data_IF_547604066959
#
_entry.id   IF_547604066959
#
_cell.length_a   1.000
_cell.length_b   1.000
_cell.length_c   1.000
_cell.angle_alpha   90.00
_cell.angle_beta   90.00
_cell.angle_gamma   90.00
#
_symmetry.space_group_name_H-M   'P 1'
#
loop_
_entity.id
_entity.type
_entity.pdbx_description
1 polymer ?
#
# COMPACT_ATOMS: atom_id res chain seq x y z
N UNK A 1 -30.26 8.91 -8.87
CA UNK A 1 -29.37 9.16 -10.07
C UNK A 1 -28.63 7.68 -10.14
N UNK A 2 -28.76 7.06 -11.28
CA UNK A 2 -28.00 5.83 -11.63
C UNK A 2 -26.15 6.52 -12.43
N UNK A 3 -25.83 6.54 -11.55
CA UNK A 3 -24.49 7.76 -11.62
C UNK A 3 -22.97 6.24 -10.99
N UNK A 4 -22.38 6.24 -11.96
CA UNK A 4 -20.91 5.38 -11.51
C UNK A 4 -20.19 6.57 -10.93
N UNK A 5 -19.27 6.29 -9.85
CA UNK A 5 -18.31 6.75 -8.92
C UNK A 5 -17.30 6.20 -9.27
N UNK A 6 -16.38 7.45 -10.03
CA UNK A 6 -14.92 6.71 -9.99
C UNK A 6 -14.25 7.45 -8.91
N UNK A 7 -13.35 6.43 -8.07
CA UNK A 7 -12.38 6.57 -6.78
C UNK A 7 -11.31 6.17 -7.01
N UNK A 8 -10.12 6.56 -6.47
CA UNK A 8 -8.74 6.70 -6.71
C UNK A 8 -8.30 7.25 -5.23
N UNK A 9 -7.91 6.14 -4.53
CA UNK A 9 -7.41 6.06 -3.18
C UNK A 9 -5.93 5.45 -3.14
N UNK A 10 -5.05 5.55 -2.62
CA UNK A 10 -4.11 4.71 -2.39
C UNK A 10 -4.51 3.49 -0.67
N UNK A 11 -5.18 4.30 0.04
CA UNK A 11 -5.82 3.32 0.82
C UNK A 11 -6.96 2.09 0.21
N UNK A 12 -6.04 0.41 0.72
CA UNK A 12 -6.67 -0.34 0.28
C UNK A 12 -7.85 -1.17 0.84
N UNK A 13 -8.12 -0.62 2.08
CA UNK A 13 -9.13 -1.27 2.89
C UNK A 13 -10.33 -0.23 2.71
N UNK A 14 -9.97 0.98 2.42
CA UNK A 14 -11.33 1.61 2.21
C UNK A 14 -11.92 1.62 0.63
N UNK A 15 -11.07 1.13 -0.62
CA UNK A 15 -11.00 0.59 -1.82
C UNK A 15 -11.82 -0.76 -1.84
N UNK A 16 -11.25 -1.64 -0.75
CA UNK A 16 -12.22 -2.98 -0.57
C UNK A 16 -13.45 -2.74 0.11
N UNK A 17 -13.96 -1.85 1.27
CA UNK A 17 -15.04 -1.63 1.65
C UNK A 17 -15.90 -1.16 1.03
N UNK A 18 -15.73 -0.21 -0.48
CA UNK A 18 -16.34 0.75 -1.09
C UNK A 18 -16.49 0.47 -2.39
N UNK A 19 -15.89 0.35 -3.16
CA UNK A 19 -15.11 0.36 -4.23
C UNK A 19 -16.47 -1.13 -4.47
N UNK A 20 -17.07 -1.29 -6.17
CA UNK A 20 -17.73 -2.70 -6.57
C UNK A 20 -16.99 -2.96 -7.42
N UNK A 21 -16.13 -2.36 -8.07
CA UNK A 21 -15.14 -2.86 -9.14
C UNK A 21 -13.89 -1.84 -8.66
N UNK A 22 -13.20 -2.45 -9.71
CA UNK A 22 -11.43 -2.08 -9.44
C UNK A 22 -10.72 -2.15 -10.88
N UNK A 23 -10.34 -0.77 -11.45
CA UNK A 23 -9.54 -0.81 -13.08
C UNK A 23 -8.16 -1.01 -12.50
N UNK A 24 -7.27 -1.69 -13.16
CA UNK A 24 -5.99 -1.87 -12.88
C UNK A 24 -5.18 -1.64 -14.24
N UNK A 25 -3.87 -1.15 -14.12
CA UNK A 25 -3.30 -1.16 -15.26
C UNK A 25 -2.07 -2.37 -15.42
N UNK A 26 -2.37 -2.92 -16.26
CA UNK A 26 -1.25 -4.61 -16.26
C UNK A 26 0.14 -4.24 -17.12
N UNK A 27 0.53 -4.78 -16.90
CA UNK A 27 2.35 -4.89 -17.31
C UNK A 27 2.12 -4.65 -18.96
N UNK A 28 0.75 -5.21 -19.44
CA UNK A 28 1.40 -4.89 -20.88
C UNK A 28 0.31 -3.77 -21.85
N UNK A 29 0.41 -2.65 -20.85
CA UNK A 29 -0.61 -1.60 -20.41
C UNK A 29 -1.86 -1.55 -20.58
N UNK A 30 -2.70 -2.98 -20.45
CA UNK A 30 -4.20 -3.09 -20.90
C UNK A 30 -5.07 -2.08 -19.58
N UNK A 31 -5.61 -2.26 -19.47
CA UNK A 31 -6.68 -1.66 -18.38
C UNK A 31 -7.25 -3.07 -17.84
N UNK A 32 -7.63 -3.62 -17.02
CA UNK A 32 -8.73 -4.98 -16.97
C UNK A 32 -9.12 -4.04 -15.47
N UNK A 33 -10.89 -4.43 -15.40
CA UNK A 33 -11.67 -4.31 -14.73
C UNK A 33 -11.93 -5.97 -14.17
N UNK A 34 -12.05 -5.51 -12.91
CA UNK A 34 -12.04 -6.98 -11.88
C UNK A 34 -12.72 -6.63 -10.97
N UNK A 35 -14.23 -6.96 -10.49
CA UNK A 35 -15.15 -7.38 -9.90
C UNK A 35 -14.56 -7.36 -8.41
N UNK A 36 -15.30 -6.60 -7.46
CA UNK A 36 -14.52 -6.42 -6.02
C UNK A 36 -13.33 -5.27 -5.96
N UNK A 37 -13.00 -5.04 -4.45
CA UNK A 37 -11.82 -4.56 -4.00
C UNK A 37 -10.85 -4.41 -4.56
N UNK A 38 -9.94 -4.34 -3.77
CA UNK A 38 -8.13 -4.61 -4.47
C UNK A 38 -7.90 -6.01 -4.04
N UNK A 39 -8.36 -6.57 -3.16
CA UNK A 39 -8.47 -8.09 -2.51
C UNK A 39 -8.39 -8.99 -3.57
N UNK A 40 -9.83 -8.29 -4.22
CA UNK A 40 -10.13 -9.78 -5.33
C UNK A 40 -9.67 -9.42 -6.65
N UNK A 41 -8.88 -8.06 -6.74
CA UNK A 41 -7.93 -8.02 -8.22
C UNK A 41 -6.55 -8.92 -7.62
N UNK A 42 -6.12 -8.81 -6.87
CA UNK A 42 -5.09 -9.64 -6.12
C UNK A 42 -5.40 -11.04 -6.48
N UNK A 43 -6.55 -11.86 -5.96
CA UNK A 43 -6.32 -13.43 -6.00
C UNK A 43 -6.49 -13.25 -7.43
N UNK A 44 -7.61 -12.63 -8.28
CA UNK A 44 -7.73 -12.70 -9.75
C UNK A 44 -6.25 -12.41 -10.60
N UNK A 45 -5.30 -12.08 -10.35
CA UNK A 45 -3.75 -11.66 -10.50
C UNK A 45 -2.97 -12.58 -10.62
N UNK A 46 -3.30 -13.48 -9.79
CA UNK A 46 -2.56 -14.66 -8.91
C UNK A 46 -3.18 -15.82 -10.29
N UNK A 47 -2.10 -16.10 -10.93
CA UNK A 47 -2.63 -17.46 -11.94
C UNK A 47 -2.99 -18.25 -10.97
N UNK A 48 -3.91 -18.93 -11.47
CA UNK A 48 -4.59 -20.45 -10.71
C UNK A 48 -3.98 -20.90 -11.71
N UNK A 49 -3.60 -22.22 -11.40
CA UNK A 49 -3.03 -23.47 -12.56
C UNK A 49 -4.55 -23.72 -13.28
N UNK A 50 -4.96 -23.83 -13.98
CA UNK A 50 -5.85 -24.61 -14.66
C UNK A 50 -5.42 -26.07 -13.71
N UNK A 51 -6.44 -26.22 -12.87
CA UNK A 51 -6.99 -28.49 -12.64
C UNK A 51 -6.93 -28.94 -14.16
N UNK A 52 -6.40 -29.60 -13.91
CA UNK A 52 -6.16 -31.03 -14.63
C UNK A 52 -7.27 -31.78 -15.68
N UNK A 53 -6.97 -31.97 -16.88
CA UNK A 53 -7.30 -32.94 -17.48
C UNK A 53 -6.15 -33.44 -17.87
N UNK A 54 -6.02 -34.62 -17.29
CA UNK A 54 -4.79 -36.00 -17.71
C UNK A 54 -5.20 -36.58 -19.00
N UNK A 55 -4.11 -37.59 -19.33
CA UNK A 55 -2.92 -37.24 -19.43
C UNK A 55 -2.43 -38.01 -20.45
N UNK A 56 -1.15 -37.49 -21.25
CA UNK A 56 -0.49 -38.29 -22.01
C UNK A 56 1.30 -38.06 -21.50
N UNK A 57 1.64 -39.22 -21.43
CA UNK A 57 3.65 -39.89 -20.96
C UNK A 57 4.41 -39.44 -21.78
N UNK A 58 5.14 -37.81 -21.70
CA UNK A 58 6.90 -38.12 -21.48
C UNK A 58 7.34 -37.10 -21.18
N UNK A 59 8.51 -37.53 -20.78
CA UNK A 59 9.31 -36.98 -20.37
C UNK A 59 10.11 -36.00 -19.35
N UNK A 60 10.83 -36.19 -18.38
CA UNK A 60 11.19 -36.00 -17.08
C UNK A 60 12.44 -34.60 -16.94
N UNK A 61 11.28 -33.57 -16.77
CA UNK A 61 11.53 -32.29 -16.67
C UNK A 61 11.59 -32.21 -14.97
N UNK A 62 12.73 -32.31 -14.02
CA UNK A 62 12.86 -32.17 -12.76
C UNK A 62 12.82 -30.56 -12.39
N UNK A 63 11.71 -30.08 -12.43
CA UNK A 63 11.01 -28.83 -11.58
C UNK A 63 11.96 -29.14 -10.37
N UNK A 64 12.59 -28.04 -10.17
CA UNK A 64 13.21 -27.78 -8.83
C UNK A 64 12.15 -27.23 -8.06
N UNK A 65 11.81 -27.80 -6.91
CA UNK A 65 10.52 -27.53 -6.20
C UNK A 65 10.92 -26.13 -5.62
N UNK A 66 10.74 -25.15 -5.69
CA UNK A 66 10.62 -23.75 -5.25
C UNK A 66 10.54 -24.06 -4.01
N UNK A 67 11.37 -24.02 -2.95
CA UNK A 67 10.91 -24.12 -1.45
C UNK A 67 9.93 -23.32 -1.10
N UNK A 68 8.71 -23.41 -0.62
CA UNK A 68 7.59 -22.51 -0.32
C UNK A 68 8.54 -21.30 0.69
N UNK A 69 8.71 -20.20 0.44
CA UNK A 69 8.71 -19.43 0.80
C UNK A 69 8.61 -19.40 2.37
N UNK A 70 9.53 -19.46 3.09
CA UNK A 70 9.40 -20.16 4.82
C UNK A 70 8.39 -18.64 5.50
N UNK A 71 7.38 -19.14 5.23
CA UNK A 71 6.39 -18.14 6.01
C UNK A 71 7.04 -17.08 6.97
N UNK A 72 6.99 -15.89 6.82
CA UNK A 72 7.98 -14.83 7.74
C UNK A 72 6.83 -14.69 8.74
N UNK A 73 7.21 -15.17 9.67
CA UNK A 73 6.46 -14.44 11.25
C UNK A 73 6.78 -13.14 11.75
N UNK A 74 5.64 -12.63 12.53
CA UNK A 74 6.06 -11.22 12.93
C UNK A 74 6.68 -11.33 14.16
N UNK A 75 8.23 -10.60 13.86
CA UNK A 75 8.96 -11.05 15.93
C UNK A 75 8.24 -10.10 16.22
N UNK A 76 8.94 -10.07 17.74
CA UNK A 76 8.13 -9.54 18.91
C UNK A 76 8.62 -7.56 18.39
N UNK A 77 9.98 -7.30 17.76
CA UNK A 77 10.18 -6.04 17.48
C UNK A 77 9.22 -5.45 16.98
N UNK A 78 9.11 -6.24 15.40
CA UNK A 78 8.07 -5.93 14.28
C UNK A 78 6.72 -5.75 14.80
N UNK A 79 6.23 -6.11 15.88
CA UNK A 79 5.29 -6.29 16.61
C UNK A 79 5.05 -4.78 17.09
N UNK A 80 5.63 -4.01 17.81
CA UNK A 80 5.83 -3.26 18.43
C UNK A 80 6.01 -2.24 17.07
N UNK A 81 7.04 -2.28 16.08
CA UNK A 81 6.84 -1.35 15.40
C UNK A 81 5.19 -1.23 14.42
N UNK A 82 5.08 -1.73 14.33
CA UNK A 82 3.48 -1.92 13.75
C UNK A 82 2.60 -1.30 14.78
N UNK A 83 2.69 -1.09 16.17
CA UNK A 83 1.98 -0.25 17.05
C UNK A 83 2.52 1.00 17.27
N UNK A 84 3.63 1.44 17.16
CA UNK A 84 4.03 3.01 16.69
C UNK A 84 4.00 3.41 15.58
N UNK A 85 3.88 2.93 14.44
CA UNK A 85 3.81 3.16 13.23
C UNK A 85 2.68 4.43 12.86
N UNK A 86 1.45 3.78 13.05
CA UNK A 86 0.00 4.55 13.30
C UNK A 86 0.59 6.11 13.89
N UNK A 87 1.12 6.14 15.10
CA UNK A 87 1.25 7.27 15.91
C UNK A 87 2.27 8.29 14.93
N UNK A 88 3.59 7.75 14.69
CA UNK A 88 4.43 8.45 13.87
C UNK A 88 4.10 9.25 12.69
N UNK A 89 3.09 8.53 11.78
CA UNK A 89 2.41 8.76 10.91
C UNK A 89 1.77 9.93 10.89
N UNK A 90 0.52 9.85 11.81
CA UNK A 90 -0.19 10.54 12.47
C UNK A 90 0.46 12.15 12.94
N UNK A 91 1.67 11.85 13.71
CA UNK A 91 2.52 13.13 14.28
C UNK A 91 2.74 13.72 12.97
N UNK A 92 3.94 13.08 11.87
CA UNK A 92 4.30 13.76 10.47
C UNK A 92 3.20 14.31 10.02
N UNK A 93 1.99 13.49 9.97
CA UNK A 93 0.84 14.69 9.07
C UNK A 93 0.09 15.96 9.29
N UNK A 94 0.73 15.94 10.99
CA UNK A 94 0.01 17.37 11.57
C UNK A 94 1.09 17.94 11.39
N UNK A 95 2.47 18.02 11.75
CA UNK A 95 3.79 19.08 11.29
C UNK A 95 3.56 19.09 9.84
N UNK A 96 3.29 18.27 8.69
CA UNK A 96 2.92 18.62 7.75
C UNK A 96 1.83 19.86 7.08
N UNK A 97 0.78 19.33 7.99
CA UNK A 97 -0.87 20.39 7.92
C UNK A 97 0.01 21.57 8.90
N UNK A 98 0.53 21.38 9.80
CA UNK A 98 1.37 23.01 10.17
C UNK A 98 2.21 24.07 9.51
N UNK A 99 2.78 22.63 8.85
CA UNK A 99 4.01 23.60 8.36
C UNK A 99 3.28 24.05 6.47
N UNK A 100 1.90 23.55 6.32
CA UNK A 100 1.20 24.34 4.97
C UNK A 100 0.66 25.44 5.58
N UNK A 101 -0.18 25.67 6.76
CA UNK A 101 -0.80 26.82 7.37
C UNK A 101 0.09 27.57 7.66
N UNK A 102 1.85 27.18 8.12
CA UNK A 102 2.47 28.75 8.05
C UNK A 102 2.86 29.08 6.85
N UNK A 103 3.28 28.40 5.89
CA UNK A 103 3.35 28.65 4.12
C UNK A 103 1.80 29.16 4.13
N UNK A 104 1.25 29.53 4.43
CA UNK A 104 -0.19 30.45 3.81
C UNK A 104 0.20 31.29 4.45
N UNK A 105 0.56 31.70 5.66
CA UNK A 105 0.70 33.21 6.19
C UNK A 105 1.86 34.12 5.70
N UNK A 106 0.95 34.95 5.30
CA UNK A 106 1.94 36.12 4.55
C UNK A 106 2.45 37.26 5.10
N UNK A 107 2.48 36.92 6.61
CA UNK A 107 3.44 37.39 7.49
C UNK A 107 5.11 36.42 7.60
N UNK A 108 5.05 35.45 7.13
CA UNK A 108 5.82 34.33 7.02
C UNK A 108 7.18 35.27 6.28
N UNK A 109 6.43 35.83 4.99
CA UNK A 109 7.15 36.16 3.45
C UNK A 109 7.84 37.36 3.86
N UNK A 110 7.29 38.73 4.79
CA UNK A 110 7.56 39.66 5.45
C UNK A 110 9.49 39.48 5.77
N UNK A 111 9.56 38.51 6.94
CA UNK A 111 10.44 38.85 7.72
C UNK A 111 11.71 37.52 6.90
N UNK A 112 12.24 38.11 5.75
CA UNK A 112 12.90 37.45 4.74
C UNK A 112 13.19 36.61 4.14
N UNK A 113 11.95 35.51 4.17
CA UNK A 113 11.87 34.42 3.59
C UNK A 113 12.40 33.55 3.95
N UNK A 114 13.42 33.34 5.03
CA UNK A 114 14.23 32.37 5.97
C UNK A 114 13.30 31.30 6.29
N UNK A 115 12.45 32.08 7.16
CA UNK A 115 10.88 30.65 7.51
C UNK A 115 10.56 29.81 6.28
N UNK A 116 10.31 30.81 5.31
CA UNK A 116 9.99 30.11 4.05
C UNK A 116 10.95 28.85 3.47
N UNK A 117 11.97 28.81 3.92
CA UNK A 117 13.13 27.88 2.93
C UNK A 117 12.63 26.81 3.96
N UNK A 118 12.94 26.88 5.53
CA UNK A 118 12.98 25.83 6.20
C UNK A 118 11.58 25.03 5.97
N UNK A 119 10.84 25.55 5.85
CA UNK A 119 9.28 25.26 5.85
C UNK A 119 9.36 23.82 4.36
N UNK A 120 9.80 24.70 3.80
CA UNK A 120 9.64 24.05 2.41
C UNK A 120 10.36 22.68 2.67
N UNK A 121 11.71 23.27 2.98
CA UNK A 121 12.87 21.76 2.75
C UNK A 121 12.26 20.78 4.07
N UNK A 122 10.92 21.06 4.56
CA UNK A 122 11.11 20.60 6.16
C UNK A 122 9.48 19.73 5.72
N UNK A 123 8.37 20.03 4.34
CA UNK A 123 7.72 19.65 3.89
C UNK A 123 8.30 18.11 2.64
N UNK A 124 9.49 19.26 2.09
CA UNK A 124 9.94 17.84 0.74
C UNK A 124 10.37 16.69 1.78
N UNK A 125 11.20 16.75 3.10
CA UNK A 125 11.91 15.45 3.63
C UNK A 125 10.37 14.73 4.60
N UNK A 126 9.32 15.52 4.63
CA UNK A 126 7.74 14.69 5.50
C UNK A 126 7.50 13.91 3.93
N UNK A 127 7.10 14.43 2.87
CA UNK A 127 6.49 13.76 1.74
C UNK A 127 7.62 12.65 1.36
N UNK A 128 8.83 12.30 1.38
CA UNK A 128 9.53 11.34 1.13
C UNK A 128 9.33 10.54 2.31
N UNK A 129 9.43 10.92 3.55
CA UNK A 129 9.15 9.96 5.30
C UNK A 129 7.76 9.41 4.70
N UNK A 130 6.78 9.68 4.57
CA UNK A 130 5.68 9.58 5.11
C UNK A 130 4.95 8.31 3.99
N UNK A 131 5.38 8.43 2.89
CA UNK A 131 5.01 7.20 1.89
C UNK A 131 5.92 5.84 2.47
N UNK A 132 7.13 6.38 3.04
CA UNK A 132 7.92 4.84 3.34
C UNK A 132 7.34 4.28 4.78
N UNK A 133 7.30 5.26 5.81
CA UNK A 133 6.41 4.69 6.95
C UNK A 133 4.76 3.98 6.09
N UNK A 134 4.27 4.30 5.75
CA UNK A 134 3.08 3.52 5.26
C UNK A 134 3.09 2.27 5.08
N UNK A 135 4.42 2.17 3.61
CA UNK A 135 4.56 1.36 2.98
C UNK A 135 5.40 0.19 3.57
N UNK A 136 5.70 0.22 4.85
CA UNK A 136 6.35 -0.21 6.11
C UNK A 136 5.56 -0.65 6.97
N UNK A 137 4.08 0.09 7.19
CA UNK A 137 3.05 -0.14 8.10
C UNK A 137 2.36 -1.41 7.37
N UNK A 138 2.00 -1.03 6.17
CA UNK A 138 1.51 -2.01 5.53
C UNK A 138 2.05 -3.22 5.17
N UNK A 139 3.53 -3.35 4.97
CA UNK A 139 4.39 -4.44 4.84
C UNK A 139 4.20 -5.52 6.12
N UNK A 140 4.41 -4.60 7.11
CA UNK A 140 4.01 -5.80 8.73
C UNK A 140 2.48 -5.85 8.84
N UNK A 141 1.33 -5.23 8.96
CA UNK A 141 0.17 -5.34 8.75
C UNK A 141 -0.06 -6.97 7.85
N UNK A 142 0.42 -6.77 6.36
CA UNK A 142 0.24 -7.90 5.51
C UNK A 142 0.71 -9.07 6.50
N UNK A 143 1.76 -8.92 7.00
CA UNK A 143 2.33 -10.03 7.63
C UNK A 143 1.98 -10.88 8.88
N UNK A 144 1.70 -10.05 9.80
CA UNK A 144 0.31 -9.90 10.51
C UNK A 144 -0.85 -10.50 10.38
N UNK A 145 -1.39 -10.01 9.89
CA UNK A 145 -2.81 -10.97 9.34
C UNK A 145 -2.98 -11.86 8.51
N UNK A 146 -1.50 -12.31 7.54
CA UNK A 146 -1.55 -13.64 7.27
C UNK A 146 -1.30 -14.60 8.16
N UNK A 147 -0.61 -14.41 9.46
CA UNK A 147 -0.59 -15.09 10.45
C UNK A 147 -2.45 -15.56 11.22
N UNK A 148 -2.90 -14.06 11.06
CA UNK A 148 -4.11 -14.39 12.18
C UNK A 148 -5.50 -15.11 10.89
N UNK A 149 -5.10 -15.31 9.75
CA UNK A 149 -6.31 -16.11 8.96
C UNK A 149 -6.06 -17.88 8.82
N UNK A 150 -5.13 -18.06 9.87
CA UNK A 150 -4.62 -19.68 10.05
C UNK A 150 -4.77 -20.28 11.22
N UNK A 151 -5.55 -19.71 11.81
CA UNK A 151 -6.39 -20.27 13.07
C UNK A 151 -7.75 -19.99 12.79
#
# INVERSE_FOLDING_TARGET
YPGTVLLVSHDRDFLNNVVTSTLVFESDGRVREYVGGYDDWLRQATPIPPAEAKPKPKEAAKTKRERPQARRKISFKEQREVEALPEQIEHLESERQSLYAQLADPALYKEGGAGVVQAKARLETIEKELPQLYARWEELEEIKFSEAVKV
#
